data_IF_725903013641
#
_entry.id   IF_725903013641
#
_cell.length_a   1.000
_cell.length_b   1.000
_cell.length_c   1.000
_cell.angle_alpha   90.00
_cell.angle_beta   90.00
_cell.angle_gamma   90.00
#
_symmetry.space_group_name_H-M   'P 1'
#
loop_
_entity.id
_entity.type
_entity.pdbx_description
1 polymer ?
#
# COMPACT_ATOMS: atom_id res chain seq x y z
N UNK A 1 -0.26 8.73 6.82
CA UNK A 1 0.31 7.29 7.23
C UNK A 1 -0.93 6.25 7.03
N UNK A 2 -0.76 5.29 6.79
CA UNK A 2 -1.50 4.20 6.76
C UNK A 2 -1.52 2.74 7.73
N UNK A 3 -2.67 2.62 8.52
CA UNK A 3 -3.27 2.18 9.16
C UNK A 3 -4.20 0.84 9.06
N UNK A 4 -3.66 -0.07 9.63
CA UNK A 4 -4.93 -1.17 9.75
C UNK A 4 -6.20 -1.23 10.97
N UNK A 5 -6.70 -1.83 10.80
CA UNK A 5 -8.48 -1.35 11.78
C UNK A 5 -8.77 -2.78 13.20
N UNK A 6 -7.65 -3.68 12.81
CA UNK A 6 -7.13 -4.50 13.70
C UNK A 6 -7.52 -4.35 15.60
N UNK A 7 -8.02 -5.39 16.57
CA UNK A 7 -7.58 -4.93 17.55
C UNK A 7 -5.96 -5.07 17.77
N UNK A 8 -5.63 -5.13 19.40
CA UNK A 8 -4.40 -5.14 18.92
C UNK A 8 -3.25 -4.00 19.11
N UNK A 9 -2.27 -4.39 18.28
CA UNK A 9 -1.36 -3.50 17.69
C UNK A 9 -2.08 -1.91 16.83
N UNK A 10 -2.79 -2.69 16.19
CA UNK A 10 -3.45 -1.55 15.22
C UNK A 10 -4.02 -0.33 15.88
N UNK A 11 -5.01 -1.03 16.85
CA UNK A 11 -5.79 -0.18 17.70
C UNK A 11 -5.22 0.30 18.66
N UNK A 12 -4.10 0.30 19.34
CA UNK A 12 -2.99 0.47 20.27
C UNK A 12 -2.44 1.97 19.64
N UNK A 13 -1.56 1.96 18.49
CA UNK A 13 -1.43 2.73 17.50
C UNK A 13 -2.44 4.30 17.32
N UNK A 14 -3.77 3.75 17.10
CA UNK A 14 -4.50 4.52 16.25
C UNK A 14 -4.94 5.94 17.81
N UNK A 15 -5.15 4.55 18.88
CA UNK A 15 -5.29 5.79 20.47
C UNK A 15 -4.37 6.62 20.34
N UNK A 16 -2.82 6.09 20.13
CA UNK A 16 -1.49 6.90 20.56
C UNK A 16 -1.70 8.01 19.56
N UNK A 17 -1.73 7.84 18.48
CA UNK A 17 -1.97 8.86 17.22
C UNK A 17 -3.12 10.05 17.78
N UNK A 18 -4.40 9.87 18.13
CA UNK A 18 -5.74 10.27 18.50
C UNK A 18 -5.04 10.96 19.95
N UNK A 19 -4.32 10.74 20.51
CA UNK A 19 -3.98 11.38 22.00
C UNK A 19 -3.06 12.77 21.77
N UNK A 20 -2.42 12.08 20.77
CA UNK A 20 -1.54 13.39 20.00
C UNK A 20 -1.99 14.52 19.25
N UNK A 21 -3.27 14.57 18.95
CA UNK A 21 -3.93 15.23 17.72
C UNK A 21 -3.19 14.92 16.41
N UNK A 22 -2.67 13.69 16.32
CA UNK A 22 -2.14 13.56 14.89
C UNK A 22 -3.14 13.01 13.67
N UNK A 23 -3.55 14.07 12.51
CA UNK A 23 -4.51 14.34 12.02
C UNK A 23 -4.60 13.54 10.31
N UNK A 24 -3.30 13.18 9.66
CA UNK A 24 -2.66 12.51 8.55
C UNK A 24 -2.61 11.01 8.70
N UNK A 25 -3.53 10.60 9.13
CA UNK A 25 -3.91 9.35 8.95
C UNK A 25 -5.03 8.24 7.97
N UNK A 26 -4.61 7.46 7.18
CA UNK A 26 -5.89 6.31 6.85
C UNK A 26 -6.20 5.12 7.17
N UNK A 27 -7.06 4.64 7.87
CA UNK A 27 -7.71 3.34 8.38
C UNK A 27 -7.88 2.83 6.91
N UNK A 28 -7.36 1.70 6.87
CA UNK A 28 -7.54 0.30 6.04
C UNK A 28 -8.62 -0.85 6.51
N UNK A 29 -10.09 -1.01 5.90
CA UNK A 29 -10.59 -2.14 6.28
C UNK A 29 -11.03 -2.38 5.33
N UNK A 30 -12.10 -3.99 5.68
CA UNK A 30 -12.82 -4.12 4.47
C UNK A 30 -13.97 -3.89 4.10
N UNK A 31 -14.27 -3.51 3.28
CA UNK A 31 -15.97 -2.78 3.20
C UNK A 31 -16.93 -3.39 4.02
N UNK A 32 -17.71 -2.64 4.59
CA UNK A 32 -18.96 -2.92 6.03
C UNK A 32 -18.04 -3.94 6.64
N UNK A 33 -16.68 -3.87 7.42
CA UNK A 33 -16.56 -4.50 8.18
C UNK A 33 -15.60 -3.84 9.19
N UNK A 34 -15.72 -2.37 9.20
CA UNK A 34 -14.41 -1.35 9.81
C UNK A 34 -14.69 -1.76 11.16
N UNK A 35 -13.59 -1.91 12.09
CA UNK A 35 -13.65 -2.54 13.05
C UNK A 35 -13.21 -1.61 14.72
N UNK A 36 -12.02 -0.84 14.01
CA UNK A 36 -11.49 0.75 14.69
C UNK A 36 -11.01 1.70 14.32
N UNK A 37 -11.29 2.89 14.05
CA UNK A 37 -10.97 3.94 13.82
C UNK A 37 -11.42 5.17 15.00
N UNK A 38 -10.21 5.27 15.86
CA UNK A 38 -9.99 5.82 17.32
C UNK A 38 -9.67 7.09 17.01
N UNK A 39 -9.41 8.13 16.03
CA UNK A 39 -9.62 9.30 15.77
C UNK A 39 -10.34 9.60 14.50
N UNK A 40 -10.76 9.26 14.04
CA UNK A 40 -11.99 9.29 13.30
C UNK A 40 -11.14 9.92 11.69
N UNK A 41 -10.50 9.49 11.48
CA UNK A 41 -9.81 9.19 10.11
C UNK A 41 -10.51 9.17 8.75
N UNK A 42 -9.64 9.19 7.92
CA UNK A 42 -9.80 9.04 6.55
C UNK A 42 -10.48 7.11 6.47
N UNK A 43 -11.03 6.85 6.23
CA UNK A 43 -11.12 5.32 5.89
C UNK A 43 -11.18 5.37 4.36
N UNK A 44 -10.40 3.95 3.65
CA UNK A 44 -9.90 3.44 2.79
C UNK A 44 -10.68 2.29 2.96
N UNK A 45 -11.76 1.96 2.32
CA UNK A 45 -12.34 0.33 2.34
C UNK A 45 -11.63 -0.12 0.97
N UNK A 46 -11.78 -1.62 1.18
CA UNK A 46 -11.12 -2.65 0.44
C UNK A 46 -12.63 -3.84 -0.01
N UNK A 47 -12.87 -4.23 -1.14
CA UNK A 47 -13.30 -4.82 -1.28
C UNK A 47 -13.15 -6.07 -1.35
N UNK A 48 -14.04 -7.20 -0.63
CA UNK A 48 -13.46 -8.57 -0.51
C UNK A 48 -13.47 -9.30 -1.45
N UNK A 49 -12.62 -10.15 -1.80
CA UNK A 49 -12.96 -11.04 -3.01
C UNK A 49 -14.24 -11.97 -2.83
N UNK A 50 -14.97 -12.32 -3.49
CA UNK A 50 -16.32 -13.47 -3.79
C UNK A 50 -15.55 -14.42 -3.06
N UNK A 51 -16.59 -14.86 -1.84
CA UNK A 51 -16.25 -16.06 -1.36
C UNK A 51 -14.68 -16.28 -0.31
N UNK A 52 -13.91 -15.20 0.12
CA UNK A 52 -12.89 -15.23 1.06
C UNK A 52 -13.84 -14.81 2.59
N UNK A 53 -12.88 -15.51 3.03
CA UNK A 53 -13.51 -16.07 4.69
C UNK A 53 -11.67 -15.81 5.42
N UNK A 54 -12.16 -15.63 6.77
CA UNK A 54 -11.46 -15.83 7.83
C UNK A 54 -10.46 -15.11 7.31
N UNK A 55 -9.02 -15.79 7.42
CA UNK A 55 -7.59 -14.78 7.17
C UNK A 55 -7.81 -13.92 6.01
N UNK A 56 -8.09 -14.40 4.88
CA UNK A 56 -7.94 -14.36 3.40
C UNK A 56 -8.66 -13.20 3.62
N UNK A 57 -9.64 -13.09 4.27
CA UNK A 57 -10.79 -12.17 3.81
C UNK A 57 -10.08 -10.06 4.35
N UNK A 58 -9.76 -11.06 5.95
CA UNK A 58 -8.46 -9.48 6.41
C UNK A 58 -7.52 -9.07 5.79
N UNK A 59 -6.78 -10.70 4.92
CA UNK A 59 -5.73 -10.37 4.45
C UNK A 59 -5.77 -9.45 2.64
N UNK A 60 -7.25 -8.97 2.34
CA UNK A 60 -7.37 -7.92 1.48
C UNK A 60 -6.77 -6.91 1.98
N UNK A 61 -7.55 -5.74 2.65
CA UNK A 61 -7.13 -4.72 2.98
C UNK A 61 -4.78 -4.67 3.21
N UNK A 62 -5.05 -5.37 4.05
CA UNK A 62 -3.62 -5.23 4.57
C UNK A 62 -2.11 -5.41 3.09
N UNK A 63 -2.66 -6.75 1.87
CA UNK A 63 -2.59 -6.17 0.65
C UNK A 63 -2.60 -4.83 -0.09
N UNK A 64 -3.82 -4.06 -0.17
CA UNK A 64 -3.92 -3.39 -0.81
C UNK A 64 -3.15 -2.42 0.07
N UNK A 65 -2.88 -2.02 1.47
CA UNK A 65 -2.16 -1.33 1.83
C UNK A 65 -1.11 -1.51 2.01
N UNK A 66 -0.33 -2.32 1.86
CA UNK A 66 1.09 -2.86 1.47
C UNK A 66 1.69 -2.35 0.00
N UNK A 67 0.45 -2.54 -1.14
CA UNK A 67 0.57 -1.91 -2.58
C UNK A 67 0.92 -0.35 -2.95
N UNK A 68 -0.03 0.15 -1.50
CA UNK A 68 -0.17 1.57 -1.39
C UNK A 68 0.93 2.34 -0.78
N UNK A 69 1.72 1.65 0.04
CA UNK A 69 2.87 2.29 1.12
C UNK A 69 4.11 2.19 0.79
N UNK A 70 5.35 3.44 1.22
CA UNK A 70 5.99 3.11 0.40
C UNK A 70 7.42 2.22 1.51
N UNK A 71 6.99 2.39 2.89
CA UNK A 71 7.82 1.33 3.40
C UNK A 71 6.61 1.04 5.00
N UNK A 72 7.05 -0.08 5.71
CA UNK A 72 6.22 -0.51 6.50
C UNK A 72 6.95 -0.10 8.07
N UNK A 73 6.42 0.02 9.02
CA UNK A 73 6.57 -0.45 10.20
C UNK A 73 5.53 -1.07 11.44
N UNK A 74 6.42 -2.23 11.54
CA UNK A 74 5.68 -3.55 12.02
C UNK A 74 6.46 -3.75 13.46
N UNK A 75 4.99 -4.03 14.57
CA UNK A 75 5.24 -4.68 16.01
C UNK A 75 4.69 -5.80 15.70
N UNK A 76 5.63 -7.35 16.10
CA UNK A 76 5.65 -8.80 16.32
C UNK A 76 5.84 -9.27 17.65
N UNK A 77 4.80 -9.50 18.05
CA UNK A 77 4.70 -10.52 18.74
C UNK A 77 5.63 -11.89 19.49
N UNK A 78 6.02 -12.45 18.27
CA UNK A 78 6.73 -13.76 18.14
C UNK A 78 5.95 -14.34 17.78
N UNK A 79 4.45 -13.98 17.66
CA UNK A 79 3.40 -14.80 17.10
C UNK A 79 2.42 -14.80 15.79
N UNK A 80 2.08 -13.56 16.10
CA UNK A 80 1.38 -13.01 14.26
C UNK A 80 1.78 -13.55 13.33
N UNK A 81 1.01 -14.50 12.76
CA UNK A 81 1.35 -15.11 11.25
C UNK A 81 0.85 -13.64 10.48
N UNK A 82 0.15 -12.58 10.39
CA UNK A 82 -0.24 -11.43 10.06
C UNK A 82 0.09 -10.83 10.16
N UNK A 83 1.31 -10.08 11.11
CA UNK A 83 2.42 -9.35 10.89
C UNK A 83 3.48 -9.91 10.01
N UNK A 84 3.80 -11.20 10.09
CA UNK A 84 4.97 -12.02 8.88
C UNK A 84 4.38 -11.71 7.09
N UNK A 85 3.11 -12.36 7.42
CA UNK A 85 2.89 -11.89 6.00
C UNK A 85 2.73 -10.94 5.66
N UNK A 86 2.90 -9.15 6.59
CA UNK A 86 2.59 -8.17 5.77
C UNK A 86 3.88 -7.59 5.69
N UNK A 87 4.85 -8.29 6.87
CA UNK A 87 6.58 -7.48 5.94
C UNK A 87 6.76 -8.53 4.97
N UNK A 88 6.81 -9.84 4.59
CA UNK A 88 7.04 -10.36 3.47
C UNK A 88 6.24 -9.63 1.97
N UNK A 89 5.30 -9.16 2.47
CA UNK A 89 4.56 -8.43 1.01
C UNK A 89 5.22 -7.12 0.60
N UNK A 90 5.36 -6.00 1.75
CA UNK A 90 6.39 -5.14 1.86
C UNK A 90 7.81 -5.51 1.00
N UNK A 91 8.55 -6.59 1.73
CA UNK A 91 9.69 -7.05 0.86
C UNK A 91 10.08 -7.37 -0.71
N UNK A 92 8.80 -8.26 -0.72
CA UNK A 92 8.58 -8.47 -1.92
C UNK A 92 8.69 -7.56 -3.25
N UNK A 93 7.58 -6.56 -2.52
CA UNK A 93 7.34 -5.18 -3.31
C UNK A 93 8.98 -4.78 -3.56
N UNK A 94 10.09 -4.80 -2.63
CA UNK A 94 11.40 -3.89 -2.81
C UNK A 94 10.96 -3.02 -1.85
N UNK A 95 10.01 -2.69 -0.97
CA UNK A 95 9.94 -1.51 0.09
C UNK A 95 10.24 -2.20 1.13
N UNK A 96 11.02 -1.15 2.23
CA UNK A 96 12.01 -1.65 3.30
C UNK A 96 10.76 -1.54 4.59
N UNK A 97 11.11 -2.27 5.66
CA UNK A 97 10.25 -2.89 6.71
C UNK A 97 11.37 -2.53 7.89
N UNK A 98 11.19 -1.65 8.87
CA UNK A 98 10.92 -1.73 10.31
C UNK A 98 10.60 -2.68 11.04
N UNK A 99 11.12 -3.50 11.62
CA UNK A 99 9.90 -4.58 12.71
C UNK A 99 11.02 -4.35 14.16
N UNK A 100 9.78 -4.17 14.82
CA UNK A 100 10.06 -4.61 16.51
C UNK A 100 10.03 -5.55 16.92
N UNK A 101 10.45 -6.26 17.21
CA UNK A 101 10.62 -8.08 17.96
C UNK A 101 10.65 -7.46 18.89
N UNK A 102 9.14 -7.97 19.49
CA UNK A 102 8.43 -7.31 20.62
C UNK A 102 9.38 -8.62 21.66
N UNK A 103 9.60 -10.13 21.84
CA UNK A 103 10.28 -10.74 22.33
C UNK A 103 11.95 -10.61 22.36
N UNK A 104 12.48 -9.76 21.66
CA UNK A 104 13.52 -9.37 22.12
C UNK A 104 13.95 -8.45 22.05
N UNK A 105 13.23 -7.30 22.19
CA UNK A 105 13.02 -5.62 22.51
C UNK A 105 14.18 -5.46 21.54
N UNK A 106 13.90 -5.39 20.45
CA UNK A 106 14.76 -5.19 19.34
C UNK A 106 14.16 -4.46 17.95
N UNK A 107 14.70 -3.53 17.47
CA UNK A 107 14.19 -2.64 16.36
C UNK A 107 14.88 -3.07 15.27
N UNK A 108 14.80 -3.98 14.24
CA UNK A 108 15.67 -4.31 12.90
C UNK A 108 15.00 -3.60 11.49
N UNK A 109 15.64 -3.39 11.16
CA UNK A 109 15.70 -2.67 9.57
C UNK A 109 16.20 -4.04 8.29
N UNK A 110 14.87 -4.39 7.92
CA UNK A 110 15.00 -5.07 6.60
C UNK A 110 14.59 -4.35 5.31
N UNK A 111 15.28 -4.88 4.16
CA UNK A 111 15.41 -4.87 3.02
C UNK A 111 15.37 -5.28 1.96
N UNK A 112 15.42 -6.37 2.19
CA UNK A 112 15.54 -7.61 1.22
C UNK A 112 14.54 -8.88 2.05
N UNK A 113 14.10 -9.64 1.21
CA UNK A 113 13.65 -11.29 1.84
C UNK A 113 14.73 -11.62 2.48
N UNK A 114 16.57 -11.53 1.60
CA UNK A 114 17.42 -12.32 2.66
C UNK A 114 17.60 -12.34 4.41
N UNK A 115 17.23 -10.59 4.33
CA UNK A 115 17.48 -9.99 5.67
C UNK A 115 16.85 -10.39 6.45
N UNK A 116 15.33 -11.19 6.26
CA UNK A 116 13.99 -11.82 6.84
C UNK A 116 14.82 -13.24 7.15
N UNK A 117 15.30 -13.87 6.28
CA UNK A 117 15.33 -15.13 6.59
C UNK A 117 16.64 -15.17 7.67
N UNK A 118 17.79 -14.16 7.85
CA UNK A 118 18.71 -13.74 8.20
C UNK A 118 18.31 -13.77 9.91
N UNK A 119 17.09 -13.55 10.02
CA UNK A 119 16.73 -13.35 11.24
C UNK A 119 16.49 -14.54 12.34
N UNK A 120 16.47 -15.81 11.58
CA UNK A 120 16.04 -16.90 11.85
C UNK A 120 14.71 -17.26 12.76
N UNK A 121 13.93 -16.46 12.14
CA UNK A 121 12.12 -16.64 12.30
C UNK A 121 12.21 -17.79 11.24
N UNK A 122 11.51 -18.82 12.16
CA UNK A 122 10.99 -20.03 11.30
C UNK A 122 10.08 -19.43 10.20
N UNK A 123 10.42 -18.92 9.21
CA UNK A 123 9.39 -18.20 8.35
C UNK A 123 8.53 -18.90 7.57
N UNK A 124 8.25 -20.24 7.39
CA UNK A 124 7.59 -21.39 6.38
C UNK A 124 6.69 -22.32 7.18
N UNK A 125 6.96 -22.84 8.07
CA UNK A 125 6.48 -23.69 8.91
C UNK A 125 4.94 -23.24 9.82
N UNK A 126 5.29 -21.65 10.16
CA UNK A 126 4.61 -20.80 11.01
C UNK A 126 3.70 -20.32 9.90
N UNK A 127 3.56 -20.29 8.53
CA UNK A 127 2.46 -19.47 7.78
C UNK A 127 1.49 -20.97 7.54
N UNK A 128 1.43 -21.98 7.95
CA UNK A 128 0.62 -23.50 7.75
C UNK A 128 0.12 -23.47 6.47
N UNK A 129 0.79 -24.47 5.70
CA UNK A 129 0.32 -25.06 4.57
C UNK A 129 -0.75 -24.59 3.76
N UNK A 130 -0.86 -24.45 2.81
CA UNK A 130 -2.18 -24.15 1.91
C UNK A 130 -2.57 -22.75 0.85
N UNK A 131 -1.75 -21.92 0.97
CA UNK A 131 -1.39 -20.68 0.04
C UNK A 131 0.10 -20.62 -0.27
N UNK A 132 0.32 -21.09 -1.45
CA UNK A 132 1.55 -20.47 -2.14
C UNK A 132 1.23 -19.18 -2.28
N UNK A 133 1.79 -18.45 -1.36
CA UNK A 133 1.80 -16.90 -1.54
C UNK A 133 2.91 -16.64 -3.06
N UNK A 134 2.51 -16.29 -4.36
CA UNK A 134 2.69 -16.64 -5.93
C UNK A 134 4.32 -15.71 -5.55
N UNK A 135 5.44 -16.20 -5.22
CA UNK A 135 6.72 -16.17 -5.49
C UNK A 135 7.25 -16.82 -6.60
N UNK A 136 6.72 -16.61 -7.73
CA UNK A 136 6.80 -17.03 -9.21
C UNK A 136 7.00 -15.65 -9.86
N UNK A 137 6.83 -14.44 -9.82
CA UNK A 137 6.78 -13.31 -10.25
C UNK A 137 8.20 -12.95 -10.37
N UNK A 138 10.03 -13.55 -11.37
CA UNK A 138 10.72 -12.74 -10.72
C UNK A 138 10.76 -11.39 -11.05
N UNK A 139 11.22 -10.56 -10.51
CA UNK A 139 11.81 -9.02 -11.02
C UNK A 139 11.98 -8.85 -12.57
N UNK A 140 12.25 -10.00 -13.57
CA UNK A 140 12.11 -9.67 -14.69
C UNK A 140 10.40 -9.25 -15.61
N UNK A 141 9.57 -9.36 -14.72
CA UNK A 141 8.50 -9.08 -15.38
C UNK A 141 7.80 -7.67 -15.02
N UNK A 142 8.64 -6.61 -14.65
CA UNK A 142 8.45 -5.55 -13.71
C UNK A 142 8.80 -4.39 -15.07
N UNK A 143 9.79 -5.11 -15.50
CA UNK A 143 10.84 -4.37 -16.36
C UNK A 143 10.30 -4.40 -17.87
N UNK A 144 8.72 -4.96 -18.20
CA UNK A 144 8.19 -4.92 -19.62
C UNK A 144 7.29 -4.27 -19.48
N UNK A 145 6.65 -3.31 -18.39
CA UNK A 145 5.67 -2.57 -18.81
C UNK A 145 5.93 -1.26 -18.61
N UNK A 146 6.90 -0.95 -19.57
CA UNK A 146 7.02 0.89 -19.16
C UNK A 146 6.32 0.86 -20.45
N UNK A 147 5.69 2.44 -20.81
CA UNK A 147 4.75 2.67 -21.72
C UNK A 147 5.63 3.16 -22.68
N UNK A 148 5.30 2.48 -23.41
CA UNK A 148 6.23 3.52 -24.91
C UNK A 148 5.88 4.36 -25.51
N UNK A 149 6.58 6.02 -25.13
CA UNK A 149 5.85 6.87 -25.54
C UNK A 149 5.61 6.51 -26.84
N UNK A 150 4.58 6.94 -27.40
CA UNK A 150 3.59 7.05 -28.30
C UNK A 150 3.47 8.45 -29.24
N UNK A 151 4.74 9.02 -29.13
CA UNK A 151 4.65 10.03 -30.11
C UNK A 151 4.24 10.07 -31.13
N UNK A 152 3.34 10.76 -32.17
CA UNK A 152 2.95 10.36 -33.64
C UNK A 152 4.36 11.43 -33.86
N UNK A 153 4.37 11.19 -35.41
CA UNK A 153 5.18 12.13 -36.13
C UNK A 153 5.14 13.71 -35.94
N UNK A 154 5.54 14.42 -36.12
CA UNK A 154 5.43 16.01 -36.32
C UNK A 154 5.08 16.00 -38.18
N UNK A 155 3.78 16.55 -38.74
CA UNK A 155 3.75 16.74 -40.27
C UNK A 155 3.91 17.88 -39.99
N UNK A 156 4.66 18.42 -41.04
CA UNK A 156 5.42 19.60 -41.40
C UNK A 156 4.28 20.31 -42.70
N UNK A 157 3.22 21.18 -42.17
CA UNK A 157 2.19 21.37 -42.86
C UNK A 157 2.53 22.96 -42.60
N UNK A 158 2.85 23.64 -43.92
CA UNK A 158 3.04 25.17 -44.34
C UNK A 158 2.31 25.04 -44.47
N UNK A 159 1.19 26.12 -44.15
CA UNK A 159 0.04 26.88 -44.47
C UNK A 159 0.20 28.56 -43.73
N UNK A 160 -0.30 29.02 -44.62
CA UNK A 160 0.33 30.86 -44.62
C UNK A 160 -0.91 31.58 -44.05
N UNK A 161 -0.92 33.03 -44.01
CA UNK A 161 -1.34 33.66 -42.74
C UNK A 161 -2.96 34.34 -43.75
N UNK A 162 -4.25 34.31 -43.41
CA UNK A 162 -5.04 34.71 -43.86
C UNK A 162 -5.29 35.91 -43.34
N UNK A 163 -4.93 37.38 -43.86
CA UNK A 163 -5.80 38.39 -42.96
C UNK A 163 -7.12 38.96 -42.65
N UNK A 164 -7.27 40.18 -42.89
CA UNK A 164 -8.59 40.78 -42.30
C UNK A 164 -10.11 40.28 -41.60
N UNK A 165 -10.67 40.84 -41.22
CA UNK A 165 -11.38 42.29 -41.14
C UNK A 165 -11.50 43.29 -39.58
N UNK A 166 -11.36 43.68 -39.45
CA UNK A 166 -12.09 45.16 -38.89
C UNK A 166 -13.09 45.14 -39.05
N UNK A 167 -14.32 44.80 -38.00
CA UNK A 167 -15.55 45.68 -37.84
C UNK A 167 -16.17 46.34 -36.93
N UNK A 168 -16.00 48.03 -36.80
CA UNK A 168 -16.69 48.79 -35.95
C UNK A 168 -17.75 49.03 -35.92
N UNK A 169 -18.97 49.10 -34.90
CA UNK A 169 -19.78 49.65 -35.15
C UNK A 169 -20.36 49.86 -33.13
N UNK A 170 -20.14 51.10 -32.46
CA UNK A 170 -21.60 51.69 -32.48
C UNK A 170 -22.51 51.50 -32.19
N UNK A 171 -23.18 51.73 -31.13
CA UNK A 171 -23.41 52.39 -30.06
C UNK A 171 -24.41 52.61 -29.63
N UNK A 172 -24.95 53.22 -28.54
CA UNK A 172 -26.03 53.72 -27.97
C UNK A 172 -26.50 52.55 -26.76
N UNK A 173 -26.85 53.09 -25.77
CA UNK A 173 -27.38 54.13 -24.83
C UNK A 173 -27.60 53.56 -23.44
#
# INVERSE_FOLDING_TARGET
MFIGDTNGADRALQQRLADRGYERVVVYAVTGMLRNNVGHWKVRSVDASRGARGFDLYSMKDIQMANDASYGFMLWDGKSRGTLANVHRLLAHGKPVAVHLGPARRLVSLRSPDDFHKLGIASTAALGGQHELPFGATAAAARQAAPTDGRPPLHSGRAQPKRRRVARARGRR
#
